data_IF_725953716760
#
_entry.id   IF_725953716760
#
_cell.length_a   1.000
_cell.length_b   1.000
_cell.length_c   1.000
_cell.angle_alpha   90.00
_cell.angle_beta   90.00
_cell.angle_gamma   90.00
#
_symmetry.space_group_name_H-M   'P 1'
#
loop_
_entity.id
_entity.type
_entity.pdbx_description
1 polymer ?
#
# COMPACT_ATOMS: atom_id res chain seq x y z
N UNK A 1 23.62 -22.00 -5.23
CA UNK A 1 24.37 -21.26 -5.47
C UNK A 1 23.42 -19.72 -5.53
N UNK A 2 22.82 -19.21 -4.34
CA UNK A 2 21.79 -18.12 -4.59
C UNK A 2 23.19 -16.84 -4.57
N UNK A 3 22.66 -16.35 -6.13
CA UNK A 3 23.44 -15.09 -6.48
C UNK A 3 22.58 -13.63 -5.47
N UNK A 4 23.28 -13.52 -3.97
CA UNK A 4 22.98 -12.93 -3.50
C UNK A 4 22.76 -11.51 -4.51
N UNK A 5 22.12 -10.43 -4.93
CA UNK A 5 22.23 -9.31 -5.52
C UNK A 5 22.43 -8.39 -4.62
N UNK A 6 23.39 -7.35 -4.15
CA UNK A 6 23.75 -6.14 -3.25
C UNK A 6 22.62 -5.56 -3.24
N UNK A 7 20.99 -6.12 -2.61
CA UNK A 7 19.73 -5.74 -3.18
C UNK A 7 19.07 -6.64 -2.49
N UNK A 8 17.99 -5.88 -1.56
CA UNK A 8 17.06 -6.82 -1.00
C UNK A 8 16.79 -8.07 -0.90
N UNK A 9 16.77 -8.46 0.55
CA UNK A 9 17.17 -9.74 1.09
C UNK A 9 15.60 -10.64 0.73
N UNK A 10 14.54 -10.08 0.75
CA UNK A 10 13.28 -10.62 0.47
C UNK A 10 12.61 -10.83 2.19
N UNK A 11 13.23 -10.31 2.90
CA UNK A 11 13.21 -10.33 4.26
C UNK A 11 11.66 -9.92 4.48
N UNK A 12 10.29 -10.48 4.97
CA UNK A 12 9.02 -9.97 5.19
C UNK A 12 8.85 -9.18 6.50
N UNK A 13 9.78 -8.15 6.71
CA UNK A 13 10.08 -7.40 8.07
C UNK A 13 8.94 -6.57 8.29
N UNK A 14 8.95 -5.91 6.70
CA UNK A 14 7.61 -4.89 6.22
C UNK A 14 6.37 -5.89 6.26
N UNK A 15 6.13 -7.10 6.68
CA UNK A 15 4.78 -8.07 6.94
C UNK A 15 3.92 -7.95 8.19
N UNK A 16 5.08 -7.69 9.00
CA UNK A 16 4.93 -7.97 10.86
C UNK A 16 4.15 -7.11 11.37
N UNK A 17 3.58 -5.56 10.59
CA UNK A 17 3.41 -4.63 11.21
C UNK A 17 2.55 -3.76 10.40
N UNK A 18 1.75 -4.35 9.97
CA UNK A 18 0.63 -3.53 8.52
C UNK A 18 -0.12 -2.51 9.26
N UNK A 19 -0.08 -2.53 10.59
CA UNK A 19 -1.85 -1.23 11.05
C UNK A 19 -0.89 -0.30 11.69
N UNK A 20 0.43 -0.14 11.57
CA UNK A 20 1.28 0.80 12.50
C UNK A 20 0.82 1.85 12.43
N UNK A 21 0.42 2.92 13.60
CA UNK A 21 0.27 4.20 13.45
C UNK A 21 -0.76 4.46 13.32
N UNK A 22 -2.10 3.20 12.70
CA UNK A 22 -3.17 3.68 12.81
C UNK A 22 -4.40 2.52 12.99
N UNK A 23 -4.96 2.03 13.92
CA UNK A 23 -5.92 1.03 14.17
C UNK A 23 -6.72 0.79 12.87
N UNK A 24 -7.22 1.95 12.81
CA UNK A 24 -8.43 2.28 11.86
C UNK A 24 -8.27 1.74 10.65
N UNK A 25 -7.09 1.45 9.77
CA UNK A 25 -6.74 1.05 8.84
C UNK A 25 -5.99 -0.06 8.42
N UNK A 26 -6.04 -0.63 7.70
CA UNK A 26 -4.59 -2.15 6.86
C UNK A 26 -4.10 -1.74 6.08
N UNK A 27 -3.39 -2.81 5.40
CA UNK A 27 -2.65 -2.57 4.13
C UNK A 27 -4.08 -2.50 3.18
N UNK A 28 -3.45 -1.30 2.44
CA UNK A 28 -4.44 -1.16 1.23
C UNK A 28 -4.51 -1.89 0.06
N UNK A 29 -4.98 -1.99 -0.11
CA UNK A 29 -5.53 -3.17 -1.93
C UNK A 29 -5.80 -2.87 -2.78
N UNK A 30 -5.31 -2.41 -4.28
CA UNK A 30 -6.43 -2.61 -4.75
C UNK A 30 -7.32 -3.49 -5.30
N UNK A 31 -8.26 -3.35 -6.53
CA UNK A 31 -9.41 -3.99 -6.91
C UNK A 31 -8.83 -5.16 -7.70
N UNK A 32 -7.46 -5.03 -8.28
CA UNK A 32 -6.56 -6.03 -8.75
C UNK A 32 -5.89 -6.92 -8.35
N UNK A 33 -6.06 -6.60 -7.05
CA UNK A 33 -5.13 -7.53 -6.19
C UNK A 33 -5.55 -8.24 -4.76
N UNK A 34 -6.96 -7.88 -4.94
CA UNK A 34 -7.54 -8.68 -4.04
C UNK A 34 -7.84 -10.65 -3.96
N UNK A 35 -7.34 -10.73 -5.07
CA UNK A 35 -7.14 -12.49 -5.03
C UNK A 35 -6.01 -12.91 -4.38
N UNK A 36 -4.98 -12.21 -4.13
CA UNK A 36 -3.88 -12.35 -3.67
C UNK A 36 -4.26 -12.78 -2.15
N UNK A 37 -5.30 -12.42 -1.46
CA UNK A 37 -5.40 -12.92 -0.15
C UNK A 37 -7.01 -13.62 0.20
N UNK A 38 -7.10 -14.27 1.40
CA UNK A 38 -8.37 -14.75 1.57
C UNK A 38 -9.31 -13.84 1.89
N UNK A 39 -10.52 -14.45 1.10
CA UNK A 39 -11.80 -13.58 0.60
C UNK A 39 -11.77 -12.56 2.35
N UNK A 40 -12.42 -13.41 3.69
CA UNK A 40 -12.38 -13.13 4.75
C UNK A 40 -11.62 -11.64 5.51
N UNK A 41 -10.80 -11.38 4.94
CA UNK A 41 -9.67 -11.09 5.32
C UNK A 41 -9.81 -9.64 4.79
N UNK A 42 -10.21 -9.32 3.59
CA UNK A 42 -10.60 -8.48 2.95
C UNK A 42 -11.92 -7.72 3.45
N UNK A 43 -11.44 -6.27 3.82
CA UNK A 43 -12.94 -5.51 3.47
C UNK A 43 -12.31 -4.19 2.55
N UNK A 44 -13.48 -3.22 1.92
CA UNK A 44 -13.46 -2.28 1.72
C UNK A 44 -12.70 -1.00 2.56
N UNK A 45 -11.51 -0.10 1.69
CA UNK A 45 -10.84 1.11 2.19
C UNK A 45 -11.48 2.43 2.00
N UNK A 46 -11.51 2.58 0.49
CA UNK A 46 -11.80 3.91 0.47
C UNK A 46 -13.15 3.80 -0.77
N UNK A 47 -13.94 4.41 -0.54
CA UNK A 47 -14.95 4.71 -2.09
C UNK A 47 -15.28 6.31 -1.75
N UNK A 48 -16.18 5.90 -3.01
CA UNK A 48 -16.80 7.62 -3.25
C UNK A 48 -18.22 7.41 -3.08
N UNK A 49 -18.96 8.69 -2.96
CA UNK A 49 -20.49 8.64 -3.08
C UNK A 49 -21.23 9.82 -2.30
N UNK A 50 -22.55 10.28 -2.68
CA UNK A 50 -22.88 11.20 -1.88
C UNK A 50 -23.54 11.02 -0.45
N UNK A 51 -24.53 9.90 -0.09
CA UNK A 51 -24.99 9.79 1.41
C UNK A 51 -24.42 8.65 1.41
N UNK A 52 -24.12 7.79 0.44
CA UNK A 52 -23.74 6.42 1.46
C UNK A 52 -22.74 5.81 0.13
N UNK A 53 -21.60 5.22 0.47
CA UNK A 53 -20.26 5.00 0.33
C UNK A 53 -21.26 4.35 -1.61
N UNK A 54 -20.57 4.42 -2.67
CA UNK A 54 -21.41 3.88 -4.15
C UNK A 54 -19.85 3.42 -4.88
N UNK A 55 -19.13 3.61 -4.66
CA UNK A 55 -17.68 3.43 -5.95
C UNK A 55 -16.40 2.93 -5.05
N UNK A 56 -17.01 1.99 -4.57
CA UNK A 56 -15.22 1.33 -3.88
C UNK A 56 -13.86 1.53 -4.95
N UNK A 57 -12.88 2.10 -4.46
CA UNK A 57 -11.41 2.66 -4.85
C UNK A 57 -10.92 1.53 -4.23
N UNK A 58 -10.45 1.31 -3.08
CA UNK A 58 -9.52 0.77 -2.65
C UNK A 58 -10.54 -0.59 -1.42
N UNK A 59 -9.23 -1.86 -1.19
CA UNK A 59 -9.45 -2.37 -0.50
C UNK A 59 -8.32 -2.42 0.82
N UNK A 60 -8.79 -3.21 1.59
CA UNK A 60 -7.89 -3.60 3.00
C UNK A 60 -7.36 -4.67 3.46
N UNK A 61 -6.43 -5.32 3.70
CA UNK A 61 -6.43 -6.73 4.11
C UNK A 61 -6.26 -5.96 5.90
N UNK A 62 -6.95 -7.22 6.88
CA UNK A 62 -7.51 -6.57 8.13
C UNK A 62 -6.83 -7.01 9.12
N UNK A 63 -5.66 -8.12 9.24
CA UNK A 63 -4.79 -8.74 9.72
C UNK A 63 -4.15 -7.72 10.07
N UNK A 64 -3.02 -7.43 11.24
CA UNK A 64 -1.75 -6.73 11.57
C UNK A 64 -0.45 -7.43 11.02
N UNK A 65 -0.36 -8.81 10.78
CA UNK A 65 0.47 -9.85 9.93
C UNK A 65 -0.08 -10.09 9.10
N UNK A 66 0.90 -9.90 7.70
CA UNK A 66 0.68 -10.66 6.51
C UNK A 66 0.60 -12.09 6.54
N UNK A 67 -0.84 -12.49 6.02
CA UNK A 67 -0.86 -14.17 6.33
C UNK A 67 0.23 -14.82 5.11
N UNK A 68 0.80 -14.06 4.17
CA UNK A 68 2.52 -15.01 3.39
C UNK A 68 3.55 -14.61 4.02
N UNK A 69 3.49 -14.08 5.54
CA UNK A 69 4.33 -14.14 6.66
C UNK A 69 5.06 -15.58 6.65
N UNK A 70 6.06 -16.44 6.35
CA UNK A 70 6.55 -17.68 6.62
C UNK A 70 7.99 -17.43 6.81
N UNK A 71 8.32 -18.15 8.20
CA UNK A 71 9.82 -18.38 8.22
C UNK A 71 10.49 -16.21 8.07
N UNK A 72 9.60 -15.37 8.19
CA UNK A 72 10.34 -13.90 8.16
C UNK A 72 10.55 -13.41 6.60
N UNK A 73 9.75 -14.65 5.67
CA UNK A 73 9.94 -14.31 4.31
C UNK A 73 8.70 -14.09 3.52
N UNK A 74 8.36 -13.36 2.57
CA UNK A 74 6.70 -13.09 2.10
C UNK A 74 6.81 -13.91 0.84
N UNK A 75 6.21 -15.00 0.85
CA UNK A 75 5.98 -16.33 0.37
C UNK A 75 5.04 -15.97 -1.22
N UNK A 76 4.64 -14.47 -1.53
CA UNK A 76 3.97 -14.23 -2.63
C UNK A 76 4.97 -13.10 -3.30
N UNK A 77 6.47 -12.83 -3.03
CA UNK A 77 7.18 -11.75 -2.66
C UNK A 77 7.42 -11.49 -4.50
N UNK A 78 7.53 -12.00 -5.16
CA UNK A 78 7.22 -11.86 -7.19
C UNK A 78 5.58 -10.99 -7.10
N UNK A 79 4.62 -11.67 -6.12
CA UNK A 79 3.34 -11.14 -6.86
C UNK A 79 2.81 -10.26 -5.98
N UNK A 80 3.45 -10.02 -4.94
CA UNK A 80 2.77 -8.88 -3.88
C UNK A 80 1.96 -7.30 -4.65
N UNK A 81 1.50 -7.46 -3.35
CA UNK A 81 1.22 -6.11 -3.84
C UNK A 81 1.33 -4.76 -4.00
N UNK A 82 0.80 -3.73 -4.50
CA UNK A 82 1.43 -2.83 -4.98
C UNK A 82 1.92 -1.81 -4.16
N UNK A 83 0.99 -1.70 -2.95
CA UNK A 83 1.41 -1.32 -1.38
C UNK A 83 2.94 -1.95 -0.88
N UNK A 84 2.76 -2.84 -1.12
CA UNK A 84 4.03 -4.07 -0.64
C UNK A 84 5.83 -3.46 -1.61
N UNK A 85 5.24 -3.55 -3.20
CA UNK A 85 6.16 -2.98 -3.93
C UNK A 85 6.76 -1.52 -3.77
N UNK A 86 6.24 -0.73 -3.15
CA UNK A 86 6.27 0.32 -3.41
C UNK A 86 7.15 0.52 -2.17
N UNK A 87 7.51 -0.15 -1.25
CA UNK A 87 7.96 -0.08 0.26
C UNK A 87 9.65 -0.17 0.06
N UNK A 88 10.23 1.09 0.76
CA UNK A 88 10.41 1.58 2.07
C UNK A 88 9.75 3.48 1.12
N UNK A 89 9.65 3.17 0.11
CA UNK A 89 9.17 4.67 -1.17
C UNK A 89 7.37 4.87 -0.93
N UNK A 90 7.21 6.45 -0.88
CA UNK A 90 6.45 7.05 -0.27
C UNK A 90 6.18 8.45 -1.18
N UNK A 91 5.09 8.55 -2.24
CA UNK A 91 5.29 10.29 -2.97
C UNK A 91 4.03 10.94 -1.74
N UNK A 92 5.01 12.41 -1.69
CA UNK A 92 4.16 13.36 -1.17
C UNK A 92 4.24 14.83 -1.37
N UNK A 93 4.10 15.93 -1.18
CA UNK A 93 3.98 17.05 -1.31
C UNK A 93 5.46 17.64 -2.15
N UNK A 94 6.21 17.22 -1.60
CA UNK A 94 7.47 17.67 -1.78
C UNK A 94 8.34 16.57 -2.62
N UNK A 95 7.80 15.50 -3.10
CA UNK A 95 8.53 14.89 -3.62
C UNK A 95 8.32 13.41 -3.16
N UNK A 96 9.70 12.55 -3.21
CA UNK A 96 9.59 11.23 -2.90
C UNK A 96 10.25 11.21 -1.28
N UNK A 97 9.46 10.34 0.05
CA UNK A 97 9.58 10.24 1.44
C UNK A 97 9.69 8.66 1.18
N UNK A 98 10.76 8.41 2.16
CA UNK A 98 11.22 7.25 2.83
C UNK A 98 10.94 7.09 4.00
N UNK A 99 10.35 5.47 4.09
CA UNK A 99 9.61 5.30 5.70
C UNK A 99 10.82 4.52 6.16
N UNK A 100 11.32 4.32 7.37
CA UNK A 100 12.16 3.85 8.13
C UNK A 100 11.58 2.27 7.70
N UNK A 101 12.43 1.41 7.47
CA UNK A 101 12.68 0.11 7.56
C UNK A 101 12.91 -0.83 6.63
N UNK A 102 13.33 -0.47 5.40
CA UNK A 102 14.51 -1.29 4.61
C UNK A 102 15.42 -0.38 4.34
N UNK A 103 16.79 -0.87 5.13
CA UNK A 103 18.10 -0.14 5.09
C UNK A 103 18.53 -0.72 3.42
N UNK A 104 18.75 -1.76 3.46
CA UNK A 104 18.99 -1.96 1.53
C UNK A 104 18.60 -1.13 0.59
N UNK A 105 17.42 -1.19 0.42
CA UNK A 105 16.60 -0.23 -0.36
C UNK A 105 17.20 1.19 -0.25
N UNK A 106 17.14 1.35 1.17
CA UNK A 106 16.95 3.05 1.29
C UNK A 106 18.75 3.11 0.83
N UNK A 107 19.96 2.24 1.20
CA UNK A 107 21.17 2.34 0.99
C UNK A 107 21.13 2.41 -0.67
N UNK A 108 21.10 1.31 -1.56
CA UNK A 108 20.36 0.98 -3.02
C UNK A 108 19.93 2.62 -3.69
N UNK A 109 18.79 3.07 -3.05
CA UNK A 109 18.50 4.54 -3.83
C UNK A 109 19.77 5.79 -3.17
N UNK A 110 20.10 5.69 -2.32
CA UNK A 110 21.12 6.77 -1.96
C UNK A 110 22.56 6.74 -3.08
N UNK A 111 22.55 5.35 -3.51
CA UNK A 111 23.81 5.19 -4.18
C UNK A 111 24.02 5.58 -5.72
N UNK A 112 22.42 5.51 -6.00
CA UNK A 112 21.91 5.65 -7.48
C UNK A 112 21.86 7.43 -7.97
N UNK A 113 22.78 7.30 -8.58
CA UNK A 113 22.63 9.34 -8.82
C UNK A 113 20.99 9.75 -9.35
N UNK A 114 20.93 10.70 -7.67
CA UNK A 114 19.62 11.32 -8.01
C UNK A 114 18.46 9.94 -8.20
N UNK A 115 17.76 9.22 -7.44
CA UNK A 115 16.60 8.88 -7.47
C UNK A 115 16.19 8.34 -8.75
N UNK A 116 16.97 7.79 -9.43
CA UNK A 116 16.93 6.94 -10.59
C UNK A 116 14.84 6.57 -10.91
N UNK A 117 14.31 7.36 -11.32
CA UNK A 117 12.52 7.04 -11.63
C UNK A 117 12.24 5.25 -11.77
N UNK A 118 13.51 4.76 -12.74
CA UNK A 118 12.76 3.13 -13.06
C UNK A 118 13.20 2.77 -11.71
N UNK A 119 13.73 2.97 -10.45
CA UNK A 119 13.92 1.83 -9.71
C UNK A 119 12.40 1.51 -8.95
N UNK A 120 12.56 -0.66 -9.48
CA UNK A 120 10.89 -0.80 -8.92
C UNK A 120 10.21 -0.03 -7.80
N UNK A 121 10.31 0.18 -6.30
CA UNK A 121 10.00 0.71 -5.37
C UNK A 121 9.47 2.09 -5.86
N UNK A 122 10.10 2.90 -6.59
CA UNK A 122 9.76 4.17 -7.33
C UNK A 122 8.51 4.33 -8.04
N UNK A 123 8.79 3.06 -9.03
CA UNK A 123 7.72 3.15 -10.06
C UNK A 123 6.78 2.69 -9.52
N UNK A 124 6.56 1.65 -8.37
CA UNK A 124 5.11 1.32 -7.87
C UNK A 124 4.74 2.12 -6.68
N UNK A 125 5.55 3.61 -5.93
CA UNK A 125 5.12 4.85 -5.91
C UNK A 125 4.45 5.46 -6.47
N UNK A 126 4.98 5.43 -7.88
CA UNK A 126 4.22 6.05 -8.52
C UNK A 126 3.36 6.01 -9.36
N UNK A 127 2.71 4.54 -9.58
CA UNK A 127 1.57 3.94 -9.93
C UNK A 127 0.00 3.78 -9.21
N UNK A 128 0.88 4.00 -7.40
CA UNK A 128 0.08 4.47 -6.43
C UNK A 128 -0.89 6.11 -6.74
N UNK A 129 0.41 6.54 -6.86
CA UNK A 129 0.40 8.29 -6.34
C UNK A 129 -0.67 8.33 -7.94
N UNK A 130 -0.72 7.98 -8.84
CA UNK A 130 -0.93 8.05 -10.28
C UNK A 130 -2.78 7.23 -10.19
N UNK A 131 -2.98 6.27 -9.37
CA UNK A 131 -3.81 5.81 -9.18
C UNK A 131 -5.00 6.53 -7.70
N UNK A 132 -4.35 6.95 -7.03
CA UNK A 132 -4.98 8.20 -5.86
C UNK A 132 -5.35 9.38 -7.10
N UNK A 133 -4.15 10.17 -7.24
CA UNK A 133 -4.66 11.31 -8.07
C UNK A 133 -5.60 11.46 -9.10
N UNK A 134 -5.90 10.15 -9.90
CA UNK A 134 -7.30 9.85 -10.93
C UNK A 134 -8.59 9.54 -9.83
N UNK A 135 -8.48 8.66 -8.72
CA UNK A 135 -9.48 8.81 -7.86
C UNK A 135 -10.12 10.04 -7.77
N UNK A 136 -9.29 10.77 -7.16
CA UNK A 136 -9.72 12.56 -6.38
C UNK A 136 -10.11 12.97 -7.29
N UNK A 137 -9.59 13.16 -8.59
CA UNK A 137 -10.29 13.74 -9.86
C UNK A 137 -11.13 12.95 -10.61
N UNK A 138 -12.01 12.17 -9.89
CA UNK A 138 -12.94 11.30 -10.70
C UNK A 138 -14.76 11.90 -9.53
N UNK A 139 -13.79 12.66 -8.56
CA UNK A 139 -15.60 13.42 -7.91
C UNK A 139 -16.32 13.77 -8.76
N UNK A 140 -17.75 13.43 -8.70
CA UNK A 140 -18.86 14.06 -8.86
C UNK A 140 -19.57 14.88 -8.30
N UNK A 141 -20.11 16.08 -8.74
CA UNK A 141 -20.30 17.17 -7.46
C UNK A 141 -21.48 16.31 -6.40
N UNK A 142 -21.07 16.96 -5.46
CA UNK A 142 -21.43 16.59 -4.05
C UNK A 142 -21.15 15.31 -3.32
N UNK A 143 -20.63 14.52 -4.34
CA UNK A 143 -19.51 13.22 -3.76
C UNK A 143 -18.53 13.74 -2.58
N UNK A 144 -18.45 12.81 -1.62
CA UNK A 144 -17.12 12.78 -0.55
C UNK A 144 -16.78 10.96 -0.65
N UNK A 145 -15.67 11.55 0.05
CA UNK A 145 -14.69 10.39 -0.15
C UNK A 145 -15.51 9.57 1.72
N UNK A 146 -15.27 8.12 1.34
CA UNK A 146 -15.96 7.32 2.21
C UNK A 146 -14.27 6.18 2.88
N UNK A 147 -14.20 6.09 4.03
CA UNK A 147 -13.33 5.58 4.40
C UNK A 147 -13.71 4.33 5.25
N UNK A 148 -13.35 2.95 5.18
CA UNK A 148 -14.02 1.95 6.40
C UNK A 148 -12.85 2.13 7.13
N UNK A 149 -13.45 1.64 8.36
CA UNK A 149 -12.92 1.89 9.74
C UNK A 149 -12.90 0.38 10.17
N UNK A 150 -11.99 -0.25 10.28
CA UNK A 150 -11.67 -1.24 10.97
C UNK A 150 -12.09 -2.12 12.14
N UNK A 151 -11.96 -0.80 12.81
CA UNK A 151 -12.07 -0.45 14.74
C UNK A 151 -13.60 -0.63 15.12
N UNK A 152 -14.12 0.51 14.08
CA UNK A 152 -15.95 0.26 14.24
C UNK A 152 -16.52 -0.44 13.12
N UNK A 153 -15.79 -1.31 12.30
CA UNK A 153 -16.64 -1.88 11.49
C UNK A 153 -17.26 -1.27 10.18
N UNK A 154 -17.48 0.19 9.94
CA UNK A 154 -18.02 1.01 9.58
C UNK A 154 -17.39 1.62 8.70
N UNK A 155 -17.97 2.63 7.66
CA UNK A 155 -18.00 3.76 7.12
C UNK A 155 -17.85 5.39 7.62
N UNK A 156 -16.83 5.66 7.45
CA UNK A 156 -16.80 6.93 7.90
C UNK A 156 -17.00 8.13 6.84
N UNK A 157 -17.89 8.89 6.75
CA UNK A 157 -17.29 10.10 5.93
C UNK A 157 -16.06 10.75 5.88
N UNK A 158 -15.23 11.48 5.68
CA UNK A 158 -14.64 12.10 5.27
C UNK A 158 -14.63 13.41 4.48
N UNK A 159 -14.46 14.67 4.80
CA UNK A 159 -14.34 15.61 4.06
C UNK A 159 -12.94 16.17 3.69
N UNK A 160 -12.96 16.04 2.36
CA UNK A 160 -11.30 16.32 1.75
C UNK A 160 -11.44 17.83 1.94
#
# INVERSE_FOLDING_TARGET
>A
MVKIVDGCERCGKCCSHLRDGDNKSGLTLFPDEIHLFPEKLIKPHMARGKKEPSKIFSYQHTENVCVHLENNLCNIYEKRPLMCRSFPVKVGPRGLKFSPGCKAVLNNLKKSSNTDRKQPEIQASLKIAKRLYNFYNSFEDNEVKWNYNLVTDSWEKKQC
#
